data_IF_863685399000
#
_entry.id   IF_863685399000
#
_cell.length_a   1.000
_cell.length_b   1.000
_cell.length_c   1.000
_cell.angle_alpha   90.00
_cell.angle_beta   90.00
_cell.angle_gamma   90.00
#
_symmetry.space_group_name_H-M   'P 1'
#
loop_
_entity.id
_entity.type
_entity.pdbx_description
1 polymer ?
#
# COMPACT_ATOMS: atom_id res chain seq x y z
N UNK A 1 -7.72 -11.37 -15.26
CA UNK A 1 -8.17 -10.04 -16.18
C UNK A 1 -9.05 -9.19 -15.08
N UNK A 2 -9.98 -9.74 -15.00
CA UNK A 2 -11.33 -8.56 -14.22
C UNK A 2 -10.52 -8.41 -12.69
N UNK A 3 -10.03 -9.20 -12.26
CA UNK A 3 -9.36 -8.64 -10.57
C UNK A 3 -8.61 -7.46 -10.81
N UNK A 4 -7.45 -8.07 -11.46
CA UNK A 4 -6.14 -6.66 -11.68
C UNK A 4 -7.08 -5.08 -12.67
N UNK A 5 -8.26 -5.32 -13.33
CA UNK A 5 -8.98 -4.34 -13.97
C UNK A 5 -9.85 -3.66 -12.60
N UNK A 6 -9.76 -4.55 -11.94
CA UNK A 6 -10.61 -3.78 -10.41
C UNK A 6 -9.27 -3.15 -9.23
N UNK A 7 -8.38 -4.23 -9.40
CA UNK A 7 -7.37 -3.39 -8.58
C UNK A 7 -6.80 -1.85 -9.26
N UNK A 8 -6.50 -2.25 -10.25
CA UNK A 8 -6.40 -0.88 -11.66
C UNK A 8 -6.96 0.25 -11.50
N UNK A 9 -8.69 0.05 -11.17
CA UNK A 9 -9.33 0.97 -11.54
C UNK A 9 -9.84 1.92 -9.90
N UNK A 10 -9.45 0.90 -8.84
CA UNK A 10 -9.54 1.47 -7.61
C UNK A 10 -8.52 2.37 -7.12
N UNK A 11 -7.25 1.87 -8.16
CA UNK A 11 -6.18 2.82 -7.64
C UNK A 11 -5.87 3.83 -8.54
N UNK A 12 -6.31 4.02 -9.41
CA UNK A 12 -6.84 5.36 -9.70
C UNK A 12 -7.88 6.20 -9.52
N UNK A 13 -8.73 5.79 -9.32
CA UNK A 13 -10.37 6.24 -8.47
C UNK A 13 -9.06 6.78 -7.05
N UNK A 14 -8.72 5.81 -5.77
CA UNK A 14 -8.22 6.25 -5.00
C UNK A 14 -7.27 7.52 -5.08
N UNK A 15 -6.34 7.57 -6.16
CA UNK A 15 -4.64 8.52 -6.91
C UNK A 15 -5.56 9.45 -7.18
N UNK A 16 -7.13 9.63 -7.66
CA UNK A 16 -7.59 10.97 -7.70
C UNK A 16 -8.21 11.46 -6.65
N UNK A 17 -8.85 10.75 -5.29
CA UNK A 17 -9.11 11.28 -4.49
C UNK A 17 -8.18 12.17 -3.88
N UNK A 18 -6.79 11.44 -3.61
CA UNK A 18 -5.89 11.96 -3.28
C UNK A 18 -5.52 13.15 -3.99
N UNK A 19 -5.49 13.21 -5.61
CA UNK A 19 -5.11 14.58 -5.59
C UNK A 19 -6.20 15.56 -5.63
N UNK A 20 -7.46 15.62 -5.47
CA UNK A 20 -8.59 16.07 -4.81
C UNK A 20 -8.67 16.60 -3.56
N UNK A 21 -8.30 15.77 -2.33
CA UNK A 21 -8.49 16.17 -1.05
C UNK A 21 -7.18 15.91 -0.23
N UNK A 22 -6.36 15.15 -1.06
CA UNK A 22 -4.86 15.33 -0.54
C UNK A 22 -4.20 16.64 0.33
N UNK A 23 -4.00 17.91 -0.44
CA UNK A 23 -3.81 18.79 0.19
C UNK A 23 -4.63 19.21 0.92
N UNK A 24 -6.04 19.03 1.94
CA UNK A 24 -6.47 19.37 3.02
C UNK A 24 -6.41 18.54 4.08
N UNK A 25 -6.01 16.85 3.71
CA UNK A 25 -5.87 15.89 4.52
C UNK A 25 -4.59 15.80 4.99
N UNK A 26 -3.99 15.61 6.51
CA UNK A 26 -2.66 14.95 6.89
C UNK A 26 -2.09 14.25 5.99
N UNK A 27 -0.95 13.92 5.90
CA UNK A 27 -0.51 13.01 5.33
C UNK A 27 -0.59 11.37 6.02
N UNK A 28 -0.36 12.09 7.27
CA UNK A 28 -0.66 10.93 8.45
C UNK A 28 -2.00 10.01 8.14
N UNK A 29 -2.76 10.96 8.24
CA UNK A 29 -4.22 10.65 7.73
C UNK A 29 -4.73 9.58 6.91
N UNK A 30 -3.69 9.96 5.41
CA UNK A 30 -3.50 9.07 4.16
C UNK A 30 -3.16 8.15 3.96
N UNK A 31 -2.11 8.06 5.06
CA UNK A 31 -0.89 7.14 5.28
C UNK A 31 -1.55 5.76 6.39
N UNK A 32 -2.19 6.34 7.67
CA UNK A 32 -2.62 4.96 8.16
C UNK A 32 -4.28 4.79 7.67
N UNK A 33 -4.94 5.90 7.52
CA UNK A 33 -6.37 5.72 6.94
C UNK A 33 -5.99 4.44 5.58
N UNK A 34 -5.34 4.56 4.59
CA UNK A 34 -4.31 3.86 3.63
C UNK A 34 -4.41 2.24 3.93
N UNK A 35 -3.58 2.22 5.22
CA UNK A 35 -2.87 1.38 5.29
C UNK A 35 -4.20 0.18 6.25
N UNK A 36 -5.47 1.41 7.01
CA UNK A 36 -6.37 0.13 7.64
C UNK A 36 -7.56 -0.16 5.99
N UNK A 37 -7.74 0.35 5.22
CA UNK A 37 -8.65 0.38 3.71
C UNK A 37 -7.52 -0.92 3.11
N UNK A 38 -6.61 -0.49 3.05
CA UNK A 38 -5.86 -2.11 2.74
C UNK A 38 -5.94 -3.36 3.33
N UNK A 39 -5.76 -3.15 4.75
CA UNK A 39 -5.75 -4.41 5.82
C UNK A 39 -7.42 -4.55 4.92
N UNK A 40 -8.36 -4.23 5.09
CA UNK A 40 -9.85 -4.48 4.77
C UNK A 40 -9.68 -5.37 3.58
N UNK A 41 -9.33 -4.35 2.73
CA UNK A 41 -9.48 -5.10 1.36
C UNK A 41 -8.55 -6.70 1.06
N UNK A 42 -7.55 -6.64 1.57
CA UNK A 42 -6.73 -7.93 2.18
C UNK A 42 -7.81 -9.04 2.88
N UNK A 43 -8.61 -8.87 3.82
CA UNK A 43 -9.38 -9.99 4.64
C UNK A 43 -10.80 -9.79 4.23
N UNK A 44 -11.35 -9.01 2.44
CA UNK A 44 -12.33 -9.79 1.45
C UNK A 44 -11.75 -10.63 0.77
N UNK A 45 -10.77 -11.06 0.77
CA UNK A 45 -10.23 -11.99 -0.53
C UNK A 45 -10.27 -13.33 0.09
N UNK A 46 -9.60 -14.13 1.17
CA UNK A 46 -9.77 -15.12 1.75
C UNK A 46 -10.94 -16.17 1.86
N UNK A 47 -12.02 -15.31 2.09
CA UNK A 47 -13.41 -15.95 2.33
C UNK A 47 -14.27 -15.39 0.53
N UNK A 48 -13.83 -14.72 -0.56
CA UNK A 48 -14.18 -14.83 -1.72
C UNK A 48 -14.71 -15.80 -2.34
N UNK A 49 -15.78 -16.21 -2.60
CA UNK A 49 -16.67 -17.40 -3.04
C UNK A 49 -16.83 -17.45 -4.40
N UNK A 50 -16.63 -15.84 -4.62
CA UNK A 50 -17.54 -15.19 -5.80
C UNK A 50 -16.34 -14.66 -6.73
N UNK A 51 -15.94 -14.44 -7.83
CA UNK A 51 -15.39 -13.77 -9.03
C UNK A 51 -15.76 -12.04 -8.70
N UNK A 52 -16.76 -11.65 -8.30
CA UNK A 52 -17.29 -10.19 -7.78
C UNK A 52 -17.09 -9.84 -6.38
N UNK A 53 -16.58 -11.28 -5.77
CA UNK A 53 -16.32 -10.76 -4.10
C UNK A 53 -14.90 -10.43 -4.41
N UNK A 54 -13.97 -11.28 -4.86
CA UNK A 54 -12.22 -10.93 -5.44
C UNK A 54 -11.77 -9.54 -6.05
N UNK A 55 -13.19 -9.21 -7.12
CA UNK A 55 -12.82 -7.56 -7.83
C UNK A 55 -13.11 -6.95 -6.74
N UNK A 56 -13.90 -6.83 -5.93
CA UNK A 56 -14.16 -6.05 -4.85
C UNK A 56 -13.56 -5.90 -3.89
N UNK A 57 -12.74 -7.13 -3.42
CA UNK A 57 -11.37 -6.92 -2.64
C UNK A 57 -10.42 -5.65 -2.86
N UNK A 58 -9.87 -6.82 -4.46
CA UNK A 58 -9.17 -6.13 -5.17
C UNK A 58 -9.23 -4.22 -5.24
N UNK A 59 -10.37 -4.01 -6.07
CA UNK A 59 -10.90 -3.01 -5.91
C UNK A 59 -10.30 -1.62 -4.90
N UNK A 60 -10.68 -2.58 -3.06
CA UNK A 60 -10.14 -1.76 -2.52
C UNK A 60 -8.98 -1.74 -1.76
N UNK A 61 -8.91 -3.27 -1.81
CA UNK A 61 -6.70 -2.73 -2.11
C UNK A 61 -5.99 -2.13 -2.51
N UNK A 62 -6.67 -1.72 -4.09
CA UNK A 62 -6.51 -0.94 -5.36
C UNK A 62 -6.84 0.46 -4.75
N UNK A 63 -7.90 1.07 -4.57
CA UNK A 63 -8.09 1.94 -3.54
C UNK A 63 -7.06 3.25 -2.57
N UNK A 64 -6.73 1.77 -1.29
CA UNK A 64 -5.18 2.65 -0.92
C UNK A 64 -4.41 2.49 -1.48
N UNK A 65 -3.87 1.45 -2.59
CA UNK A 65 -2.51 0.88 -2.72
C UNK A 65 -1.95 2.47 -3.71
N UNK A 66 -2.86 2.65 -4.55
CA UNK A 66 -2.66 3.80 -5.51
C UNK A 66 -2.09 5.43 -4.78
N UNK A 67 -2.83 6.03 -3.84
CA UNK A 67 -2.22 6.77 -3.01
C UNK A 67 -1.36 6.78 -2.11
N UNK A 68 -1.26 5.61 -1.86
CA UNK A 68 0.18 5.12 -1.00
C UNK A 68 1.44 5.19 -1.25
N UNK A 69 1.44 4.84 -2.67
CA UNK A 69 2.02 4.80 -3.94
C UNK A 69 3.18 5.92 -3.86
N UNK A 70 1.95 6.82 -4.62
CA UNK A 70 1.94 8.31 -4.96
C UNK A 70 2.96 9.18 -3.35
N UNK A 71 2.23 8.89 -2.06
CA UNK A 71 2.79 9.67 -1.18
C UNK A 71 4.11 9.24 -1.25
N UNK A 72 4.26 7.89 -0.79
CA UNK A 72 5.76 7.52 -0.58
C UNK A 72 6.35 8.03 -1.66
N UNK A 73 6.53 7.84 -3.19
CA UNK A 73 7.38 8.67 -3.82
C UNK A 73 7.54 9.97 -3.99
N UNK A 74 6.62 10.87 -3.52
CA UNK A 74 6.59 12.38 -3.38
C UNK A 74 7.33 12.42 -2.24
N UNK A 75 7.73 11.71 -0.94
CA UNK A 75 8.40 11.92 0.52
C UNK A 75 9.57 11.51 -0.41
N UNK A 76 9.73 10.55 -1.02
CA UNK A 76 10.95 10.13 -1.91
C UNK A 76 11.79 11.41 -2.30
N UNK A 77 11.01 11.84 -3.04
CA UNK A 77 11.68 13.01 -3.66
C UNK A 77 11.72 14.15 -2.72
N UNK A 78 10.85 14.66 -2.16
CA UNK A 78 11.22 15.77 -1.35
C UNK A 78 12.02 15.20 -0.06
N UNK A 79 12.70 14.44 0.28
CA UNK A 79 13.86 13.89 1.28
C UNK A 79 15.29 13.67 0.47
N UNK A 80 15.11 13.59 -1.00
CA UNK A 80 16.40 12.47 -1.86
C UNK A 80 16.77 14.37 -2.72
N UNK A 81 17.89 14.81 -2.19
CA UNK A 81 18.68 15.46 -3.51
C UNK A 81 18.83 15.15 -4.82
N UNK A 82 18.25 16.30 -5.99
CA UNK A 82 17.94 15.92 -7.20
C UNK A 82 19.54 14.69 -7.93
N UNK A 83 20.26 15.20 -6.95
CA UNK A 83 21.61 14.39 -7.80
C UNK A 83 21.71 13.07 -7.46
N UNK A 84 21.16 12.71 -6.65
CA UNK A 84 20.81 11.33 -5.94
C UNK A 84 19.78 10.24 -5.91
N UNK A 85 18.32 11.07 -6.41
CA UNK A 85 17.37 10.66 -7.00
C UNK A 85 17.71 9.39 -8.06
N UNK A 86 18.31 9.64 -8.98
CA UNK A 86 18.15 8.33 -10.09
C UNK A 86 19.33 7.34 -9.12
N UNK A 87 20.03 8.04 -8.11
CA UNK A 87 20.67 6.46 -7.95
C UNK A 87 19.76 5.71 -6.47
N UNK A 88 18.83 6.08 -6.04
CA UNK A 88 18.69 5.95 -4.93
C UNK A 88 17.07 5.19 -5.48
N UNK A 89 16.28 6.01 -6.53
CA UNK A 89 15.55 5.32 -7.25
C UNK A 89 15.82 4.23 -8.13
N UNK A 90 16.81 3.88 -9.00
CA UNK A 90 17.19 2.61 -8.86
C UNK A 90 17.40 1.69 -8.15
N UNK A 91 18.58 1.97 -7.01
CA UNK A 91 18.38 0.76 -5.85
C UNK A 91 17.34 0.80 -5.21
N UNK A 92 16.06 1.14 -5.05
CA UNK A 92 14.95 0.98 -4.81
C UNK A 92 13.95 0.13 -5.89
N UNK A 93 14.61 0.44 -7.01
CA UNK A 93 13.62 -0.31 -7.98
C UNK A 93 14.35 -1.97 -8.23
N UNK A 94 15.73 -1.79 -7.83
CA UNK A 94 16.45 -3.25 -8.01
C UNK A 94 15.58 -4.02 -6.72
N UNK A 95 15.67 -3.32 -6.01
CA UNK A 95 15.16 -4.15 -4.12
C UNK A 95 13.95 -5.05 -4.87
N UNK A 96 12.92 -3.99 -5.06
CA UNK A 96 11.45 -4.68 -5.55
C UNK A 96 11.33 -5.26 -6.44
N UNK A 97 12.83 -5.64 -7.72
CA UNK A 97 12.42 -6.34 -8.41
C UNK A 97 13.01 -7.84 -8.47
N UNK A 98 14.06 -7.81 -7.20
CA UNK A 98 14.44 -9.16 -6.09
C UNK A 98 13.61 -9.61 -5.24
N UNK A 99 12.75 -8.50 -5.05
CA UNK A 99 11.59 -8.99 -3.81
C UNK A 99 10.37 -9.74 -4.02
N UNK A 100 10.03 -9.63 -5.34
CA UNK A 100 8.52 -9.55 -6.45
C UNK A 100 8.59 -11.06 -6.77
N UNK A 101 10.04 -12.01 -7.21
CA UNK A 101 10.24 -12.99 -7.72
C UNK A 101 10.34 -14.10 -6.38
N UNK A 102 11.21 -13.23 -5.11
CA UNK A 102 11.17 -14.23 -4.19
C UNK A 102 10.13 -14.43 -3.17
N UNK A 103 8.95 -13.33 -3.34
CA UNK A 103 7.74 -13.58 -2.71
C UNK A 103 7.06 -14.63 -3.67
N UNK A 104 6.88 -14.39 -4.85
CA UNK A 104 6.07 -15.23 -5.31
C UNK A 104 7.19 -16.86 -5.79
N UNK A 105 8.27 -17.32 -4.95
CA UNK A 105 8.85 -19.05 -5.10
C UNK A 105 8.08 -18.90 -3.79
N UNK A 106 8.38 -17.82 -2.57
CA UNK A 106 7.99 -18.42 -1.12
C UNK A 106 6.50 -18.89 -1.06
N UNK A 107 5.66 -18.02 -1.67
CA UNK A 107 4.07 -18.48 -1.56
C UNK A 107 3.91 -19.55 -2.12
N UNK A 108 4.31 -19.72 -3.49
CA UNK A 108 4.08 -21.17 -4.13
C UNK A 108 4.45 -22.16 -3.35
N UNK A 109 5.90 -22.13 -3.36
CA UNK A 109 5.95 -23.55 -2.06
C UNK A 109 5.41 -23.56 -0.74
N UNK A 110 4.41 -22.58 -0.16
CA UNK A 110 3.44 -22.74 1.22
C UNK A 110 2.37 -23.20 0.46
N UNK A 111 1.82 -22.60 -0.76
CA UNK A 111 0.62 -23.24 -1.18
C UNK A 111 0.46 -24.57 -1.80
N UNK A 112 1.93 -25.13 -2.20
CA UNK A 112 1.65 -26.49 -2.18
C UNK A 112 1.63 -27.59 -0.97
N UNK A 113 1.92 -27.03 0.32
CA UNK A 113 1.44 -27.31 1.70
C UNK A 113 0.13 -27.36 2.68
N UNK A 114 -0.28 -25.54 2.05
CA UNK A 114 -1.57 -24.94 2.61
C UNK A 114 -2.22 -24.18 2.03
N UNK A 115 -3.87 -24.75 2.31
CA UNK A 115 -4.70 -23.89 1.85
C UNK A 115 -4.65 -22.39 1.27
N UNK A 116 -5.26 -21.87 0.49
CA UNK A 116 -4.82 -20.76 -0.47
C UNK A 116 -5.71 -19.52 0.38
N UNK A 117 -6.73 -20.16 1.36
CA UNK A 117 -7.63 -19.21 2.09
C UNK A 117 -6.48 -18.74 3.59
N UNK A 118 -5.74 -19.88 3.99
CA UNK A 118 -5.23 -19.88 5.00
C UNK A 118 -3.89 -18.73 4.44
N UNK A 119 -2.88 -19.11 3.44
CA UNK A 119 -2.12 -17.96 3.09
C UNK A 119 -2.80 -16.36 2.98
N UNK A 120 -3.71 -16.40 2.06
CA UNK A 120 -4.47 -15.17 2.15
C UNK A 120 -4.72 -14.13 3.45
N UNK A 121 -5.26 -14.97 4.14
CA UNK A 121 -5.68 -14.43 5.85
C UNK A 121 -4.78 -14.09 6.52
N UNK A 122 -3.21 -14.81 6.05
CA UNK A 122 -1.95 -15.19 7.32
C UNK A 122 -1.58 -13.81 6.49
N UNK A 123 -1.33 -13.36 5.25
CA UNK A 123 -1.16 -11.64 4.43
C UNK A 123 -1.76 -10.78 4.97
N UNK A 124 -2.96 -11.24 4.99
CA UNK A 124 -4.55 -10.10 5.50
C UNK A 124 -4.08 -9.74 7.05
N UNK A 125 -3.43 -10.87 8.03
CA UNK A 125 -3.20 -10.74 9.23
C UNK A 125 -1.83 -9.41 9.49
N UNK A 126 -0.75 -10.35 8.61
CA UNK A 126 0.24 -9.54 8.54
C UNK A 126 0.32 -7.85 8.28
N UNK A 127 -0.17 -7.85 7.13
CA UNK A 127 -0.80 -6.13 7.18
C UNK A 127 -1.48 -5.66 8.10
N UNK A 128 -2.37 -6.25 8.89
CA UNK A 128 -3.49 -5.98 10.01
C UNK A 128 -2.31 -5.77 11.24
N UNK A 129 -1.28 -6.21 11.38
CA UNK A 129 -0.64 -6.35 12.42
C UNK A 129 -0.01 -4.66 12.19
N UNK A 130 0.77 -4.74 11.01
CA UNK A 130 1.18 -3.65 10.54
C UNK A 130 0.58 -2.22 10.53
N UNK A 131 -0.87 -2.45 10.32
CA UNK A 131 -1.75 -1.48 10.52
C UNK A 131 -1.68 -1.21 12.04
N UNK A 132 -2.19 -2.00 13.00
CA UNK A 132 -2.31 -1.99 14.28
C UNK A 132 -1.13 -1.06 14.87
N UNK A 133 0.29 -1.34 14.53
CA UNK A 133 1.65 -1.25 14.92
C UNK A 133 1.81 0.27 14.57
N UNK A 134 1.72 0.22 13.24
CA UNK A 134 1.32 1.94 12.88
C UNK A 134 0.67 3.09 13.63
N UNK A 135 -1.01 2.28 14.18
CA UNK A 135 -1.97 3.12 14.63
C UNK A 135 -0.98 3.28 16.80
N UNK A 136 -0.79 2.29 16.95
CA UNK A 136 -0.16 1.94 18.19
C UNK A 136 1.38 3.10 18.40
N UNK A 137 2.20 2.78 17.93
CA UNK A 137 3.17 3.63 17.68
C UNK A 137 2.80 5.43 17.46
N UNK A 138 3.10 6.29 18.72
CA UNK A 138 2.51 7.68 18.63
C UNK A 138 3.94 8.21 17.63
N UNK A 139 4.65 8.01 17.67
CA UNK A 139 5.46 8.64 16.96
C UNK A 139 5.14 8.50 15.12
N UNK A 140 4.80 7.46 15.01
CA UNK A 140 3.81 7.54 13.14
C UNK A 140 2.65 8.29 13.27
N UNK A 141 1.74 8.75 14.35
CA UNK A 141 0.88 9.44 14.81
C UNK A 141 0.89 11.35 15.05
N UNK A 142 2.39 11.05 15.07
CA UNK A 142 3.19 12.71 15.28
C UNK A 142 4.17 13.03 14.50
N UNK A 143 4.08 12.17 13.12
CA UNK A 143 4.70 12.44 12.00
C UNK A 143 4.19 13.96 11.12
N UNK A 144 3.58 14.72 12.53
CA UNK A 144 3.73 16.04 11.98
C UNK A 144 5.07 16.36 11.02
N UNK A 145 5.17 16.10 9.16
CA UNK A 145 5.90 16.07 8.75
C UNK A 145 6.00 17.90 8.72
N UNK A 146 7.22 18.24 9.36
CA UNK A 146 7.36 19.68 9.82
C UNK A 146 6.85 20.63 8.96
N UNK A 147 6.07 21.10 8.75
CA UNK A 147 5.93 22.52 7.73
C UNK A 147 6.77 23.83 8.23
N UNK A 148 7.52 23.54 7.90
CA UNK A 148 8.45 24.33 7.23
C UNK A 148 8.32 24.90 5.88
N UNK A 149 7.05 25.08 6.04
CA UNK A 149 6.80 26.53 5.11
C UNK A 149 8.15 27.44 5.78
N UNK A 150 9.18 27.78 5.17
CA UNK A 150 10.07 29.08 5.62
C UNK A 150 10.23 29.82 4.49
N UNK A 151 8.95 30.79 4.66
CA UNK A 151 8.77 31.87 3.73
C UNK A 151 10.12 33.08 4.77
N UNK A 152 11.26 33.15 3.92
CA UNK A 152 11.66 34.34 3.80
C UNK A 152 12.56 34.66 2.42
#
# INVERSE_FOLDING_TARGET
>A
GLIIAGFGGGSLVGTLVLGAVGPRVSRVVWLLGGLVVMAAGLWILPWSSTITLSVAGAAVLGLANGPMNTIMMVILQERVPESLLGRVNSSLMAMISIASPIGVVIAGLVLDSVAVTLVMAAIAAVFTLVAISALANPEFRNVSVATRVDTR
#
